data_IF_863350672425
#
_entry.id   IF_863350672425
#
_cell.length_a   1.000
_cell.length_b   1.000
_cell.length_c   1.000
_cell.angle_alpha   90.00
_cell.angle_beta   90.00
_cell.angle_gamma   90.00
#
_symmetry.space_group_name_H-M   'P 1'
#
loop_
_entity.id
_entity.type
_entity.pdbx_description
1 polymer ?
#
# COMPACT_ATOMS: atom_id res chain seq x y z
N UNK A 1 15.64 22.31 -16.59
CA UNK A 1 16.82 21.14 -16.54
C UNK A 1 16.53 20.03 -15.77
N UNK A 2 16.15 18.57 -15.84
CA UNK A 2 16.52 17.49 -15.27
C UNK A 2 16.49 17.50 -13.98
N UNK A 3 15.46 17.19 -13.22
CA UNK A 3 15.27 16.75 -12.10
C UNK A 3 15.41 15.27 -11.67
N UNK A 4 15.43 14.61 -12.72
CA UNK A 4 16.06 13.03 -13.03
C UNK A 4 17.59 13.35 -12.47
N UNK A 5 18.67 14.25 -12.45
CA UNK A 5 19.77 14.02 -12.19
C UNK A 5 20.53 14.29 -10.59
N UNK A 6 19.49 14.56 -9.69
CA UNK A 6 20.07 14.66 -8.44
C UNK A 6 19.58 13.30 -7.37
N UNK A 7 20.44 12.90 -7.23
CA UNK A 7 20.82 10.83 -6.63
C UNK A 7 19.68 11.22 -5.18
N UNK A 8 19.27 12.44 -4.64
CA UNK A 8 17.83 12.49 -4.13
C UNK A 8 16.60 12.32 -4.21
N UNK A 9 16.60 12.66 -5.48
CA UNK A 9 15.23 12.54 -5.96
C UNK A 9 14.77 11.06 -6.60
N UNK A 10 16.29 10.12 -6.98
CA UNK A 10 16.15 8.47 -7.35
C UNK A 10 15.53 7.56 -6.24
N UNK A 11 16.41 8.27 -4.69
CA UNK A 11 16.44 7.66 -3.39
C UNK A 11 14.81 7.34 -3.22
N UNK A 12 13.98 7.63 -3.23
CA UNK A 12 12.73 7.64 -2.81
C UNK A 12 11.85 6.47 -3.61
N UNK A 13 12.16 6.23 -4.86
CA UNK A 13 11.69 5.82 -6.00
C UNK A 13 12.25 4.16 -6.10
N UNK A 14 13.77 4.40 -6.17
CA UNK A 14 14.34 3.14 -5.62
C UNK A 14 13.91 2.34 -4.67
N UNK A 15 13.83 2.92 -3.55
CA UNK A 15 13.23 2.66 -2.37
C UNK A 15 12.37 1.60 -1.70
N UNK A 16 10.99 2.34 -2.83
CA UNK A 16 9.82 1.73 -3.71
C UNK A 16 9.70 0.45 -4.26
N UNK A 17 10.87 0.56 -5.27
CA UNK A 17 11.46 -0.67 -6.20
C UNK A 17 11.58 -1.85 -5.85
N UNK A 18 12.73 -1.48 -4.83
CA UNK A 18 13.28 -2.45 -3.85
C UNK A 18 11.99 -3.24 -3.09
N UNK A 19 11.18 -2.62 -2.46
CA UNK A 19 10.42 -2.73 -1.41
C UNK A 19 9.51 -3.66 -2.06
N UNK A 20 9.04 -3.29 -3.70
CA UNK A 20 8.03 -4.00 -4.21
C UNK A 20 8.67 -5.02 -4.91
N UNK A 21 10.15 -5.27 -5.10
CA UNK A 21 10.55 -6.36 -5.26
C UNK A 21 10.83 -7.54 -4.37
N UNK A 22 10.62 -7.06 -3.02
CA UNK A 22 10.83 -8.04 -1.95
C UNK A 22 9.34 -8.24 -1.69
N UNK A 23 8.39 -7.94 -1.83
CA UNK A 23 6.81 -7.87 -1.76
C UNK A 23 6.67 -9.56 -2.54
N UNK A 24 7.07 -9.04 -3.68
CA UNK A 24 6.43 -9.63 -5.17
C UNK A 24 7.63 -10.84 -5.19
N UNK A 25 8.61 -11.00 -4.83
CA UNK A 25 9.51 -12.01 -4.37
C UNK A 25 9.12 -12.97 -3.34
N UNK A 26 8.63 -12.83 -1.91
CA UNK A 26 8.14 -13.70 -0.94
C UNK A 26 7.32 -13.80 -1.67
N UNK A 27 6.16 -13.40 -2.09
CA UNK A 27 4.87 -13.84 -3.13
C UNK A 27 4.81 -14.63 -3.78
N UNK A 28 5.98 -15.00 -4.78
CA UNK A 28 6.18 -15.60 -5.45
C UNK A 28 7.18 -17.24 -5.04
N UNK A 29 8.10 -16.90 -4.06
CA UNK A 29 8.64 -17.95 -3.25
C UNK A 29 7.84 -18.80 -2.17
N UNK A 30 7.19 -18.20 -1.61
CA UNK A 30 6.75 -18.71 -0.66
C UNK A 30 5.12 -18.67 -0.79
N UNK A 31 4.35 -18.21 -1.76
CA UNK A 31 3.22 -18.40 -2.43
C UNK A 31 2.52 -17.74 -1.64
N UNK A 32 1.24 -17.20 -2.13
CA UNK A 32 0.06 -16.59 -1.16
C UNK A 32 -0.72 -18.21 -0.49
N UNK A 33 0.18 -19.04 -0.02
CA UNK A 33 0.17 -19.88 0.60
C UNK A 33 -1.62 -20.12 1.67
N UNK A 34 -2.43 -20.52 0.53
CA UNK A 34 -3.45 -19.87 1.51
C UNK A 34 -3.87 -21.99 2.43
N UNK A 35 -3.13 -21.71 3.93
CA UNK A 35 -3.29 -22.41 4.61
C UNK A 35 -4.66 -22.67 5.01
N UNK A 36 -5.82 -23.63 5.30
CA UNK A 36 -6.44 -23.96 5.57
C UNK A 36 -7.42 -23.40 7.24
N UNK A 37 -6.82 -22.26 7.09
CA UNK A 37 -7.63 -21.58 8.69
C UNK A 37 -8.22 -20.09 8.23
N UNK A 38 -9.14 -19.88 8.04
CA UNK A 38 -10.09 -18.87 8.25
C UNK A 38 -9.88 -17.53 9.09
N UNK A 39 -9.27 -18.00 10.62
CA UNK A 39 -7.91 -17.21 10.67
C UNK A 39 -6.96 -16.23 10.57
N UNK A 40 -6.07 -17.28 9.60
CA UNK A 40 -4.99 -16.88 9.39
C UNK A 40 -4.92 -15.67 8.12
N UNK A 41 -6.01 -15.57 7.02
CA UNK A 41 -6.28 -14.69 6.02
C UNK A 41 -7.10 -13.58 6.59
N UNK A 42 -8.32 -14.21 8.05
CA UNK A 42 -9.00 -13.16 8.12
C UNK A 42 -7.87 -11.91 9.17
N UNK A 43 -6.72 -12.05 9.57
CA UNK A 43 -5.61 -11.92 10.62
C UNK A 43 -4.58 -11.04 9.93
N UNK A 44 -4.67 -11.49 8.51
CA UNK A 44 -3.43 -10.78 7.73
C UNK A 44 -4.20 -9.47 6.87
N UNK A 45 -5.73 -9.42 6.34
CA UNK A 45 -6.26 -8.97 6.11
C UNK A 45 -7.14 -7.78 6.78
N UNK A 46 -6.56 -8.01 8.31
CA UNK A 46 -6.35 -7.08 9.69
C UNK A 46 -5.10 -6.03 9.47
N UNK A 47 -4.43 -6.48 9.70
CA UNK A 47 -2.95 -6.40 9.41
C UNK A 47 -2.54 -5.46 8.27
N UNK A 48 -3.17 -5.81 7.37
CA UNK A 48 -3.24 -4.58 5.81
C UNK A 48 -4.09 -3.74 5.99
N UNK A 49 -5.37 -4.13 6.72
CA UNK A 49 -6.35 -2.67 7.10
C UNK A 49 -5.88 -1.66 7.53
N UNK A 50 -5.43 -2.15 9.08
CA UNK A 50 -4.79 -1.48 9.96
C UNK A 50 -3.50 -0.66 9.32
N UNK A 51 -2.62 -1.76 9.14
CA UNK A 51 -0.96 -1.08 8.17
C UNK A 51 -1.16 0.03 7.42
N UNK A 52 -2.35 -0.02 6.50
CA UNK A 52 -2.44 1.00 5.92
C UNK A 52 -2.74 2.27 6.14
N UNK A 53 -3.58 2.44 7.43
CA UNK A 53 -3.65 3.84 8.45
C UNK A 53 -2.51 4.59 8.60
N UNK A 54 -1.54 3.65 9.60
CA UNK A 54 -0.13 4.63 9.08
C UNK A 54 0.66 5.19 7.69
N UNK A 55 0.91 4.40 6.88
CA UNK A 55 1.09 4.53 5.86
C UNK A 55 0.29 5.88 4.78
N UNK A 56 -1.14 5.60 5.11
CA UNK A 56 -1.62 7.24 5.03
C UNK A 56 -1.36 8.25 5.58
N UNK A 57 -1.42 8.36 7.00
CA UNK A 57 -1.44 9.46 7.48
C UNK A 57 0.26 9.72 7.32
N UNK A 58 1.39 9.51 7.26
CA UNK A 58 3.05 9.58 6.81
C UNK A 58 2.64 9.97 5.57
N UNK A 59 2.00 9.74 4.40
CA UNK A 59 1.59 10.00 2.83
C UNK A 59 1.08 11.37 3.37
N UNK A 60 0.00 11.13 4.11
CA UNK A 60 -1.10 12.60 3.83
C UNK A 60 -0.19 13.79 4.67
N UNK A 61 0.58 13.41 6.15
CA UNK A 61 1.43 14.81 6.32
C UNK A 61 2.68 15.15 5.53
N UNK A 62 2.94 14.39 4.69
CA UNK A 62 4.22 14.47 4.30
C UNK A 62 4.44 15.34 2.60
N UNK A 63 3.15 14.78 2.04
CA UNK A 63 2.60 15.54 0.54
C UNK A 63 1.58 16.57 0.92
N UNK A 64 0.48 16.12 1.87
CA UNK A 64 -0.38 17.47 1.34
C UNK A 64 -0.17 18.75 1.49
N UNK A 65 1.27 19.29 2.50
CA UNK A 65 1.92 20.29 2.60
C UNK A 65 2.56 21.01 0.80
N UNK A 66 3.39 20.09 0.37
CA UNK A 66 3.89 20.16 -0.53
C UNK A 66 3.11 20.11 -1.99
N UNK A 67 2.34 18.96 -1.83
CA UNK A 67 1.47 19.14 -3.42
C UNK A 67 -0.02 18.45 -3.12
N UNK A 68 -0.98 19.73 -2.34
CA UNK A 68 -2.08 19.66 -2.37
C UNK A 68 -2.74 18.51 -2.75
N UNK A 69 -2.90 18.91 -4.54
CA UNK A 69 -4.02 18.85 -5.41
C UNK A 69 -3.51 16.99 -5.89
N UNK A 70 -2.02 16.52 -6.33
CA UNK A 70 -1.73 15.52 -6.06
C UNK A 70 -2.38 14.74 -5.18
N UNK A 71 -1.99 14.85 -3.85
CA UNK A 71 -1.72 14.07 -2.45
C UNK A 71 -3.27 14.09 -2.73
N UNK A 72 -4.20 14.66 -2.46
CA UNK A 72 -5.70 14.78 -2.75
C UNK A 72 -6.08 13.25 -3.29
N UNK A 73 -5.79 13.50 -4.98
CA UNK A 73 -6.06 12.48 -5.73
C UNK A 73 -5.56 10.96 -5.23
N UNK A 74 -4.41 10.92 -4.49
CA UNK A 74 -4.13 9.87 -4.09
C UNK A 74 -4.28 9.26 -3.24
N UNK A 75 -5.10 10.03 -2.27
CA UNK A 75 -5.73 9.96 -0.65
C UNK A 75 -6.92 9.61 -1.27
N UNK A 76 -7.69 10.28 -2.24
CA UNK A 76 -9.03 9.36 -2.96
C UNK A 76 -9.35 8.35 -3.23
N UNK A 77 -7.96 7.61 -4.09
CA UNK A 77 -7.67 6.36 -5.05
C UNK A 77 -7.47 5.48 -4.24
N UNK A 78 -6.58 6.13 -3.15
CA UNK A 78 -6.56 4.95 -2.08
C UNK A 78 -7.42 4.54 -0.55
N UNK A 79 -8.24 5.79 -0.69
CA UNK A 79 -9.75 5.24 0.17
C UNK A 79 -10.97 4.71 -0.88
N UNK A 80 -10.87 4.92 -2.47
CA UNK A 80 -11.72 3.96 -2.96
C UNK A 80 -11.12 2.50 -2.69
N UNK A 81 -10.02 2.33 -2.94
CA UNK A 81 -8.62 1.22 -3.10
C UNK A 81 -8.75 -0.08 -1.60
N UNK A 82 -9.51 0.71 -0.70
CA UNK A 82 -9.89 0.42 0.90
C UNK A 82 -11.39 -0.15 0.71
N UNK A 83 -12.11 0.74 0.14
CA UNK A 83 -13.46 0.53 0.42
C UNK A 83 -13.78 -0.82 -0.70
N UNK A 84 -12.97 -0.79 -1.84
CA UNK A 84 -12.98 -2.15 -2.53
C UNK A 84 -12.61 -3.50 -1.99
N UNK A 85 -11.47 -3.18 -1.59
CA UNK A 85 -10.52 -4.78 -0.93
C UNK A 85 -11.28 -5.02 0.55
N UNK A 86 -12.37 -4.20 1.26
CA UNK A 86 -13.40 -4.37 2.11
C UNK A 86 -14.70 -4.93 1.52
N UNK A 87 -15.25 -4.39 0.58
CA UNK A 87 -16.08 -5.29 -0.21
C UNK A 87 -16.54 -6.17 -0.48
N UNK A 88 -15.80 -7.10 -0.73
CA UNK A 88 -15.64 -8.76 -0.40
C UNK A 88 -15.99 -9.57 1.13
N UNK A 89 -15.29 -8.45 2.17
CA UNK A 89 -15.48 -9.03 3.21
C UNK A 89 -16.71 -9.00 3.97
N UNK A 90 -17.40 -7.72 3.49
CA UNK A 90 -18.83 -6.90 4.53
C UNK A 90 -19.35 -7.63 3.12
N UNK A 91 -19.41 -7.87 2.36
CA UNK A 91 -20.78 -8.23 1.13
C UNK A 91 -20.76 -9.51 1.15
N UNK A 92 -19.37 -10.56 1.13
CA UNK A 92 -19.70 -12.13 0.75
C UNK A 92 -19.38 -12.64 2.29
N UNK A 93 -19.18 -12.25 3.10
CA UNK A 93 -18.81 -12.62 4.53
C UNK A 93 -17.93 -13.91 5.04
N UNK A 94 -16.55 -13.22 4.04
CA UNK A 94 -15.54 -14.14 3.76
C UNK A 94 -14.70 -13.74 5.11
#
# INVERSE_FOLDING_TARGET
MSTLRRPSALVPPAMSLVALVIVLGHIAFFGTAREADEGTAAHLWQLLMAGQVPVMAFFAITWLPRAPRQAMLVLALQAIAMFAAAAPVFLLQL
#
